data_IF_134933278072
#
_entry.id   IF_134933278072
#
_cell.length_a   1.000
_cell.length_b   1.000
_cell.length_c   1.000
_cell.angle_alpha   90.00
_cell.angle_beta   90.00
_cell.angle_gamma   90.00
#
_symmetry.space_group_name_H-M   'P 1'
#
loop_
_entity.id
_entity.type
_entity.pdbx_description
1 polymer ?
#
# COMPACT_ATOMS: atom_id res chain seq x y z
N UNK A 1 81.08 -26.50 -3.07
CA UNK A 1 81.00 -27.68 -4.04
C UNK A 1 79.10 -27.31 -3.37
N UNK A 2 78.03 -27.87 -5.11
CA UNK A 2 76.90 -27.68 -4.59
C UNK A 2 76.26 -26.75 -4.51
N UNK A 3 75.65 -25.52 -5.21
CA UNK A 3 74.67 -25.96 -6.48
C UNK A 3 72.70 -26.26 -6.12
N UNK A 4 72.39 -25.59 -6.64
CA UNK A 4 70.61 -26.20 -7.31
C UNK A 4 69.99 -25.95 -5.60
N UNK A 5 68.36 -25.57 -5.58
CA UNK A 5 67.82 -24.82 -6.99
C UNK A 5 66.86 -24.45 -6.18
N UNK A 6 65.45 -23.88 -6.54
CA UNK A 6 64.81 -23.13 -8.18
C UNK A 6 63.70 -22.49 -7.43
N UNK A 7 63.67 -21.55 -8.55
CA UNK A 7 61.96 -20.71 -8.89
C UNK A 7 60.99 -20.62 -7.38
N UNK A 8 59.68 -19.34 -7.87
CA UNK A 8 60.11 -18.20 -9.40
C UNK A 8 58.83 -17.69 -8.63
N UNK A 9 59.37 -15.85 -9.24
CA UNK A 9 58.06 -15.36 -9.37
C UNK A 9 56.71 -15.22 -9.00
N UNK A 10 56.52 -13.88 -8.96
CA UNK A 10 54.89 -13.38 -8.10
C UNK A 10 54.30 -11.80 -8.17
N UNK A 11 55.01 -11.06 -9.39
CA UNK A 11 54.34 -9.66 -8.57
C UNK A 11 52.65 -9.66 -9.27
N UNK A 12 52.01 -8.78 -7.80
CA UNK A 12 50.76 -8.69 -7.80
C UNK A 12 50.56 -7.36 -7.31
N UNK A 13 49.82 -6.54 -7.81
CA UNK A 13 48.95 -5.31 -7.84
C UNK A 13 48.57 -4.77 -6.90
N UNK A 14 48.67 -3.12 -7.10
CA UNK A 14 47.45 -2.07 -6.42
C UNK A 14 46.66 -3.08 -6.37
N UNK A 15 45.48 -2.70 -5.58
CA UNK A 15 43.95 -1.91 -4.90
C UNK A 15 43.72 -0.97 -4.21
N UNK A 16 43.41 0.27 -4.35
CA UNK A 16 42.61 0.88 -4.15
C UNK A 16 41.96 0.51 -3.02
N UNK A 17 41.96 0.80 -1.70
CA UNK A 17 40.92 1.14 -0.67
C UNK A 17 39.90 1.58 -0.69
N UNK A 18 38.42 0.64 -1.50
CA UNK A 18 37.60 1.47 -2.25
C UNK A 18 36.37 2.49 -1.33
N UNK A 19 36.07 3.18 -1.58
CA UNK A 19 35.34 4.18 -1.32
C UNK A 19 34.02 2.97 -1.82
N UNK A 20 33.45 2.97 -0.52
CA UNK A 20 32.03 2.21 -0.41
C UNK A 20 31.22 2.76 -1.17
N UNK A 21 30.51 2.57 -2.47
CA UNK A 21 29.56 2.56 -3.45
C UNK A 21 28.09 2.41 -2.89
N UNK A 22 27.76 3.72 -2.14
CA UNK A 22 25.91 4.13 -1.43
C UNK A 22 25.19 3.32 -2.24
N UNK A 23 24.52 2.33 -1.85
CA UNK A 23 23.88 1.32 -1.67
C UNK A 23 22.34 2.25 -2.49
N UNK A 24 22.35 2.26 -3.94
CA UNK A 24 21.42 3.03 -4.43
C UNK A 24 19.81 2.86 -3.81
N UNK A 25 19.43 2.26 -3.08
CA UNK A 25 18.29 1.36 -2.44
C UNK A 25 17.99 2.37 -1.04
N UNK A 26 18.94 4.12 -1.10
CA UNK A 26 18.57 5.26 -0.36
C UNK A 26 17.21 5.11 -1.10
N UNK A 27 16.14 4.78 -0.87
CA UNK A 27 14.63 4.72 -1.77
C UNK A 27 13.82 5.80 -1.43
N UNK A 28 13.49 7.09 -1.66
CA UNK A 28 12.72 7.77 -1.33
C UNK A 28 11.76 7.07 0.16
N UNK A 29 11.69 7.70 0.91
CA UNK A 29 10.81 7.25 2.13
C UNK A 29 9.56 7.45 1.36
N UNK A 30 8.81 5.95 1.33
CA UNK A 30 7.42 5.58 0.22
C UNK A 30 6.22 6.36 1.76
N UNK A 31 5.70 6.97 0.75
CA UNK A 31 4.83 7.53 1.56
C UNK A 31 3.78 6.83 1.54
N UNK A 32 2.97 5.78 2.63
CA UNK A 32 1.98 5.03 2.68
C UNK A 32 0.32 6.05 3.01
N UNK A 33 -0.56 5.53 2.55
CA UNK A 33 -1.33 6.37 2.73
C UNK A 33 -1.84 5.64 4.16
N UNK A 34 -2.95 6.20 5.28
CA UNK A 34 -3.02 5.46 5.84
C UNK A 34 -3.66 3.83 6.24
N UNK A 35 -4.37 3.68 7.72
CA UNK A 35 -4.21 1.93 7.04
C UNK A 35 -5.85 1.69 6.63
N UNK A 36 -6.27 0.41 5.63
CA UNK A 36 -7.60 0.54 5.36
C UNK A 36 -8.97 0.66 6.58
N UNK A 37 -8.43 -0.45 8.10
CA UNK A 37 -8.87 -0.16 8.99
C UNK A 37 -9.42 0.86 9.68
N UNK A 38 -8.79 2.21 9.25
CA UNK A 38 -8.79 3.51 10.01
C UNK A 38 -10.25 3.55 9.60
N UNK A 39 -11.38 4.25 10.59
CA UNK A 39 -11.94 5.06 10.37
C UNK A 39 -12.64 6.28 10.69
N UNK A 40 -13.54 6.57 9.62
CA UNK A 40 -13.73 8.06 9.57
C UNK A 40 -15.63 8.50 8.77
N UNK A 41 -16.27 8.69 9.78
CA UNK A 41 -17.80 9.03 8.91
C UNK A 41 -18.43 7.78 10.09
N UNK A 42 -17.49 7.04 10.44
CA UNK A 42 -18.08 5.78 10.52
C UNK A 42 -18.14 4.48 9.47
N UNK A 43 -16.98 4.94 8.33
CA UNK A 43 -16.65 4.55 6.94
C UNK A 43 -15.61 3.99 7.59
N UNK A 44 -15.15 2.72 7.41
CA UNK A 44 -13.62 2.07 7.16
C UNK A 44 -12.90 2.89 5.96
N UNK A 45 -11.72 2.73 5.72
CA UNK A 45 -11.04 3.12 4.54
C UNK A 45 -11.31 4.37 4.17
N UNK A 46 -12.01 5.41 4.93
CA UNK A 46 -11.80 6.69 3.80
C UNK A 46 -11.31 7.56 4.51
N UNK A 47 -10.44 7.22 5.37
CA UNK A 47 -9.14 8.00 5.72
C UNK A 47 -8.14 7.95 4.43
N UNK A 48 -7.80 6.30 4.55
CA UNK A 48 -7.12 6.01 3.44
C UNK A 48 -7.18 6.31 1.57
N UNK A 49 -8.65 6.48 1.50
CA UNK A 49 -9.17 6.77 0.24
C UNK A 49 -8.77 8.56 0.00
N UNK A 50 -9.00 9.25 1.50
CA UNK A 50 -8.72 10.78 0.96
C UNK A 50 -7.14 11.29 0.97
N UNK A 51 -6.26 9.95 1.67
CA UNK A 51 -4.89 10.49 1.59
C UNK A 51 -4.33 9.57 -0.20
N UNK A 52 -5.13 8.82 -0.30
CA UNK A 52 -4.50 8.43 -2.00
C UNK A 52 -5.48 9.32 -3.20
N UNK A 53 -5.78 10.34 -2.60
CA UNK A 53 -6.60 11.30 -3.70
C UNK A 53 -5.46 12.55 -3.46
N UNK A 54 -5.07 12.85 -2.06
CA UNK A 54 -4.26 14.06 -1.73
C UNK A 54 -2.47 13.86 -2.34
N UNK A 55 -2.43 12.59 -2.26
CA UNK A 55 -0.84 11.75 -2.86
C UNK A 55 -1.04 11.47 -4.36
N UNK A 56 -2.40 11.66 -4.94
CA UNK A 56 -2.42 11.54 -5.86
C UNK A 56 -2.14 12.69 -6.93
N UNK A 57 -3.27 14.07 -6.70
CA UNK A 57 -3.22 15.56 -6.58
C UNK A 57 -1.52 16.31 -6.49
N UNK A 58 -0.96 15.20 -5.66
CA UNK A 58 0.76 15.92 -4.70
C UNK A 58 1.40 15.35 -6.22
N UNK A 59 1.36 14.38 -6.95
CA UNK A 59 2.37 13.68 -7.51
C UNK A 59 3.23 13.01 -6.61
N UNK A 60 2.78 12.39 -5.92
CA UNK A 60 3.15 11.49 -4.52
C UNK A 60 2.80 9.86 -4.69
N UNK A 61 1.81 9.79 -5.18
CA UNK A 61 0.48 8.36 -5.08
C UNK A 61 1.61 7.57 -5.81
N UNK A 62 2.61 6.39 -5.03
CA UNK A 62 2.91 5.57 -5.34
C UNK A 62 2.77 4.82 -6.82
N UNK A 63 3.47 4.08 -7.62
CA UNK A 63 3.33 3.36 -8.74
C UNK A 63 1.97 2.37 -8.91
N UNK A 64 2.64 1.64 -7.48
CA UNK A 64 2.19 0.57 -7.31
C UNK A 64 0.47 0.34 -6.92
N UNK A 65 0.09 1.77 -6.38
CA UNK A 65 -1.58 2.20 -5.91
C UNK A 65 -2.46 2.66 -7.43
N UNK A 66 -1.84 3.33 -8.31
CA UNK A 66 -2.35 4.00 -9.56
C UNK A 66 -3.43 2.95 -10.34
N UNK A 67 -2.51 1.33 -10.56
CA UNK A 67 -3.77 0.69 -11.51
C UNK A 67 -5.13 0.27 -10.72
N UNK A 68 -5.08 0.78 -9.38
CA UNK A 68 -6.41 0.12 -9.12
C UNK A 68 -7.32 1.39 -7.93
N UNK A 69 -6.57 2.84 -8.32
CA UNK A 69 -6.96 4.18 -7.71
C UNK A 69 -8.09 4.83 -8.57
N UNK A 70 -9.05 4.62 -7.76
CA UNK A 70 -10.76 4.78 -7.83
C UNK A 70 -11.23 3.93 -8.49
N UNK A 71 -10.83 3.11 -9.08
CA UNK A 71 -11.77 2.69 -10.32
C UNK A 71 -11.99 0.91 -10.04
N UNK A 72 -10.91 0.33 -9.04
CA UNK A 72 -10.84 -1.16 -8.55
C UNK A 72 -11.41 -1.17 -6.93
N UNK A 73 -10.87 -2.16 -6.55
CA UNK A 73 -11.21 -2.28 -5.27
C UNK A 73 -11.38 -2.25 -3.83
N UNK A 74 -11.38 -1.95 -2.65
CA UNK A 74 -11.73 -0.96 -1.90
C UNK A 74 -12.07 0.60 -2.29
N UNK A 75 -11.67 1.36 -3.14
CA UNK A 75 -11.68 2.77 -3.45
C UNK A 75 -13.39 2.73 -4.42
N UNK A 76 -13.57 1.48 -5.13
CA UNK A 76 -14.73 1.31 -5.93
C UNK A 76 -15.47 1.08 -5.31
N UNK A 77 -15.12 0.12 -4.55
CA UNK A 77 -16.30 -0.41 -3.81
C UNK A 77 -16.68 1.25 -2.49
N UNK A 78 -16.21 1.86 -2.20
CA UNK A 78 -16.58 2.74 -1.08
C UNK A 78 -17.44 3.96 -2.16
N UNK A 79 -16.86 4.02 -3.21
CA UNK A 79 -17.55 5.02 -3.87
C UNK A 79 -19.10 4.63 -4.05
N UNK A 80 -18.96 3.20 -4.75
CA UNK A 80 -19.94 2.60 -5.03
C UNK A 80 -21.15 2.26 -4.38
N UNK A 81 -20.63 2.05 -3.03
CA UNK A 81 -21.71 1.70 -1.94
C UNK A 81 -22.18 3.21 -1.36
N UNK A 82 -21.42 4.12 -1.78
CA UNK A 82 -21.82 5.76 -0.95
C UNK A 82 -22.45 6.74 -1.96
N UNK A 83 -22.82 6.12 -3.11
CA UNK A 83 -23.62 6.62 -4.59
C UNK A 83 -22.59 7.74 -4.71
N UNK A 84 -21.39 7.72 -5.03
CA UNK A 84 -20.16 9.24 -5.00
C UNK A 84 -19.05 8.82 -6.25
N UNK A 85 -19.93 9.59 -7.18
CA UNK A 85 -18.65 9.37 -8.44
C UNK A 85 -17.31 9.71 -8.12
N UNK A 86 -16.45 9.08 -8.73
CA UNK A 86 -15.09 9.17 -8.37
C UNK A 86 -14.36 10.68 -8.80
N UNK A 87 -15.11 11.53 -9.65
CA UNK A 87 -14.64 12.77 -9.83
C UNK A 87 -15.78 13.51 -9.05
N UNK A 88 -16.27 13.28 -8.38
CA UNK A 88 -17.34 14.07 -6.93
C UNK A 88 -16.29 13.93 -6.27
N UNK A 89 -15.86 13.08 -5.59
CA UNK A 89 -15.11 12.58 -4.42
C UNK A 89 -13.60 13.51 -4.69
N UNK A 90 -13.13 13.27 -5.42
CA UNK A 90 -11.92 13.91 -5.81
C UNK A 90 -12.08 16.07 -5.40
N UNK A 91 -13.20 16.38 -6.22
CA UNK A 91 -13.42 17.72 -6.10
C UNK A 91 -13.57 17.76 -4.47
N UNK A 92 -14.04 17.63 -3.80
CA UNK A 92 -14.89 17.38 -2.45
C UNK A 92 -13.28 17.66 -1.73
N UNK A 93 -12.25 16.33 -1.79
CA UNK A 93 -11.38 16.37 -1.62
C UNK A 93 -10.38 17.42 -1.68
N UNK A 94 -10.54 17.97 -2.83
CA UNK A 94 -9.69 18.77 -3.57
C UNK A 94 -10.35 20.29 -2.70
N UNK A 95 -11.19 20.62 -2.30
CA UNK A 95 -12.00 21.55 -2.12
C UNK A 95 -11.84 21.49 -0.33
N UNK A 96 -11.22 20.81 0.15
CA UNK A 96 -10.90 20.40 1.80
C UNK A 96 -9.53 20.63 2.10
N UNK A 97 -9.30 21.43 3.01
CA UNK A 97 -7.51 21.59 3.66
C UNK A 97 -8.16 20.31 5.06
N UNK A 98 -8.92 20.25 5.36
CA UNK A 98 -8.72 19.34 6.81
C UNK A 98 -9.66 17.87 6.19
N UNK A 99 -9.14 17.05 7.24
CA UNK A 99 -9.99 15.81 7.51
C UNK A 99 -11.23 15.88 7.90
N UNK A 100 -11.48 16.97 8.71
CA UNK A 100 -12.82 17.58 9.65
C UNK A 100 -14.05 17.16 8.11
N UNK A 101 -13.32 18.71 7.79
CA UNK A 101 -14.47 19.03 6.38
C UNK A 101 -14.60 17.67 5.15
N UNK A 102 -13.98 16.94 5.25
CA UNK A 102 -14.06 15.60 4.35
C UNK A 102 -15.44 14.98 4.91
N UNK A 103 -15.19 15.08 6.87
CA UNK A 103 -16.12 14.18 6.97
C UNK A 103 -17.53 14.81 7.24
N UNK A 104 -16.94 16.05 7.21
CA UNK A 104 -18.44 16.69 7.42
C UNK A 104 -19.36 16.48 6.32
N UNK A 105 -19.22 16.73 5.54
CA UNK A 105 -19.47 16.69 3.93
C UNK A 105 -19.69 15.16 3.71
N UNK A 106 -18.93 13.80 4.11
CA UNK A 106 -19.58 12.73 3.90
C UNK A 106 -21.09 12.36 4.75
N UNK A 107 -20.90 13.61 6.24
CA UNK A 107 -21.68 13.09 6.61
C UNK A 107 -23.27 13.65 6.53
N UNK A 108 -23.01 15.17 5.67
CA UNK A 108 -23.97 15.71 5.14
C UNK A 108 -24.69 15.00 3.79
N UNK A 109 -23.72 14.98 3.21
CA UNK A 109 -24.26 14.34 2.06
C UNK A 109 -24.34 12.91 1.51
N UNK A 110 -23.42 11.82 2.09
CA UNK A 110 -23.77 10.37 1.97
C UNK A 110 -24.61 10.21 2.44
N UNK A 111 -26.24 9.89 2.03
CA UNK A 111 -27.07 9.24 2.50
C UNK A 111 -27.57 7.60 2.31
N UNK A 112 -27.34 6.79 3.01
CA UNK A 112 -27.63 5.10 2.82
C UNK A 112 -28.40 4.64 3.85
N UNK A 113 -29.29 4.01 3.47
CA UNK A 113 -30.07 3.21 4.25
C UNK A 113 -28.93 2.63 5.54
N UNK A 114 -29.59 2.27 6.37
CA UNK A 114 -28.77 1.69 7.61
C UNK A 114 -27.83 0.27 7.15
N UNK A 115 -26.81 0.26 7.68
CA UNK A 115 -26.39 -0.82 7.84
C UNK A 115 -25.66 -0.96 6.43
N UNK A 116 -25.35 0.07 5.43
CA UNK A 116 -24.55 0.24 4.53
C UNK A 116 -23.02 0.24 5.12
N UNK A 117 -22.70 0.74 5.56
CA UNK A 117 -21.37 1.27 6.69
C UNK A 117 -20.84 -0.67 7.10
N UNK A 118 -21.75 -0.96 7.54
CA UNK A 118 -21.52 -2.66 8.22
C UNK A 118 -21.61 -3.39 6.79
N UNK A 119 -21.79 -3.56 5.74
CA UNK A 119 -21.67 -4.36 4.69
C UNK A 119 -20.59 -4.13 4.06
N UNK A 120 -20.11 -2.85 4.41
CA UNK A 120 -19.15 -2.18 3.50
C UNK A 120 -18.04 -3.03 4.67
N UNK A 121 -18.13 -2.95 5.79
CA UNK A 121 -17.05 -3.00 7.18
C UNK A 121 -16.19 -4.99 6.28
N UNK A 122 -17.39 -5.60 6.47
CA UNK A 122 -18.19 -6.94 5.70
C UNK A 122 -17.45 -7.56 4.91
N UNK A 123 -17.51 -6.67 3.58
CA UNK A 123 -16.71 -6.54 2.52
C UNK A 123 -15.25 -6.88 2.69
N UNK A 124 -14.77 -5.12 3.28
CA UNK A 124 -13.35 -5.47 4.01
C UNK A 124 -12.80 -6.75 4.26
N UNK A 125 -13.20 -7.20 5.15
CA UNK A 125 -12.89 -8.26 6.39
C UNK A 125 -13.14 -9.67 5.55
N UNK A 126 -13.71 -9.79 5.07
CA UNK A 126 -14.10 -10.84 3.80
C UNK A 126 -12.89 -11.24 2.83
N UNK A 127 -12.67 -9.83 2.04
CA UNK A 127 -12.16 -9.85 0.50
C UNK A 127 -10.61 -10.56 0.77
N UNK A 128 -10.80 -11.90 0.33
CA UNK A 128 -9.38 -12.55 0.04
C UNK A 128 -9.85 -13.82 0.82
N UNK A 129 -11.06 -13.85 1.34
CA UNK A 129 -11.10 -15.29 2.28
C UNK A 129 -12.38 -16.09 1.19
N UNK A 130 -13.13 -15.56 0.82
CA UNK A 130 -14.18 -15.51 -0.46
C UNK A 130 -13.29 -16.58 -1.76
N UNK A 131 -14.24 -17.30 -2.20
CA UNK A 131 -13.51 -17.47 -3.43
C UNK A 131 -12.02 -18.27 -3.99
N UNK A 132 -11.79 -18.99 -4.89
CA UNK A 132 -10.78 -20.10 -5.02
C UNK A 132 -10.06 -18.75 -5.65
N UNK A 133 -10.02 -17.66 -6.57
CA UNK A 133 -9.70 -16.51 -7.16
C UNK A 133 -8.66 -15.69 -6.33
N UNK A 134 -9.12 -14.94 -5.73
CA UNK A 134 -8.91 -13.88 -4.40
C UNK A 134 -8.22 -14.58 -3.47
N UNK A 135 -8.34 -15.96 -2.95
CA UNK A 135 -7.94 -16.78 -1.67
C UNK A 135 -6.49 -16.98 -2.53
N UNK A 136 -6.14 -17.15 -3.55
CA UNK A 136 -4.90 -17.71 -4.73
C UNK A 136 -4.19 -16.49 -4.98
N UNK A 137 -4.88 -14.87 -4.90
CA UNK A 137 -4.34 -13.92 -5.20
C UNK A 137 -3.70 -12.91 -3.98
N UNK A 138 -4.47 -13.60 -3.04
CA UNK A 138 -4.10 -13.51 -1.86
C UNK A 138 -2.50 -13.94 -1.04
N UNK A 139 -2.53 -15.62 -1.56
CA UNK A 139 -1.38 -16.41 -1.08
C UNK A 139 -0.18 -15.86 -2.54
N UNK A 140 -0.64 -15.23 -3.67
CA UNK A 140 0.20 -14.85 -4.73
C UNK A 140 0.92 -13.99 -3.76
N UNK A 141 0.33 -12.76 -3.42
CA UNK A 141 0.37 -11.29 -2.74
C UNK A 141 1.48 -11.48 -1.46
N UNK A 142 1.06 -12.55 -0.77
CA UNK A 142 2.16 -13.13 0.61
C UNK A 142 3.29 -13.56 -0.18
N UNK A 143 3.49 -14.14 -0.85
CA UNK A 143 4.69 -14.88 -1.64
C UNK A 143 5.82 -13.77 -2.05
N UNK A 144 4.98 -12.87 -2.85
CA UNK A 144 5.46 -12.14 -3.72
C UNK A 144 6.25 -11.14 -2.62
N UNK A 145 6.14 -10.78 -1.57
CA UNK A 145 6.26 -10.16 -0.03
C UNK A 145 7.22 -10.87 0.80
N UNK A 146 7.45 -11.85 1.08
CA UNK A 146 8.10 -12.81 1.55
C UNK A 146 7.60 -13.31 3.40
N UNK A 147 5.97 -12.66 2.91
CA UNK A 147 5.09 -13.18 3.98
C UNK A 147 4.17 -14.38 3.74
N UNK A 148 4.94 -15.57 3.24
CA UNK A 148 3.70 -16.53 2.99
C UNK A 148 3.73 -17.50 4.37
N UNK A 149 4.66 -17.34 5.29
CA UNK A 149 4.44 -18.16 6.46
C UNK A 149 3.25 -17.22 7.57
N UNK A 150 2.82 -15.68 7.22
CA UNK A 150 2.11 -15.17 8.26
C UNK A 150 0.79 -15.78 8.42
N UNK A 151 0.55 -16.25 9.22
CA UNK A 151 -0.78 -17.22 9.86
C UNK A 151 -1.99 -15.82 9.92
N UNK A 152 -1.17 -14.70 10.69
CA UNK A 152 -2.06 -13.85 11.01
C UNK A 152 -2.81 -12.83 9.43
N UNK A 153 -2.22 -13.03 8.36
CA UNK A 153 -2.79 -12.70 7.42
C UNK A 153 -3.42 -13.12 6.88
N UNK A 154 -5.06 -12.64 7.02
CA UNK A 154 -6.13 -14.07 6.78
C UNK A 154 -6.94 -13.21 5.31
N UNK A 155 -7.04 -11.88 5.21
CA UNK A 155 -7.49 -10.82 4.40
C UNK A 155 -6.54 -9.79 3.48
N UNK A 156 -7.21 -9.28 2.48
CA UNK A 156 -6.14 -7.93 2.11
C UNK A 156 -6.38 -6.65 2.79
N UNK A 157 -6.92 -6.73 3.81
CA UNK A 157 -6.82 -5.29 4.75
C UNK A 157 -5.76 -5.68 5.68
N UNK A 158 -5.75 -6.86 6.40
CA UNK A 158 -4.71 -7.67 7.00
C UNK A 158 -2.79 -7.86 5.96
N UNK A 159 -3.21 -7.85 5.09
CA UNK A 159 -1.93 -8.04 4.21
C UNK A 159 -1.68 -6.56 3.49
N UNK A 160 -2.43 -5.17 3.47
CA UNK A 160 -1.79 -4.25 3.13
C UNK A 160 -1.38 -3.71 4.58
N UNK A 161 -1.72 -3.53 5.78
CA UNK A 161 -1.43 -3.22 6.95
C UNK A 161 0.02 -3.68 7.27
N UNK A 162 0.34 -5.40 6.80
CA UNK A 162 1.22 -5.90 6.96
C UNK A 162 2.72 -5.40 5.75
N UNK A 163 2.56 -4.95 4.61
CA UNK A 163 2.64 -4.69 3.59
C UNK A 163 3.08 -3.33 3.98
N UNK A 164 2.58 -2.32 4.75
CA UNK A 164 3.00 -1.56 4.91
C UNK A 164 3.56 -1.01 6.62
N UNK A 165 3.67 -2.31 7.41
CA UNK A 165 4.87 -1.94 8.19
C UNK A 165 3.98 -1.69 9.04
N UNK A 166 2.82 -2.05 9.49
CA UNK A 166 1.80 -1.63 10.58
C UNK A 166 1.65 -3.08 11.78
N UNK A 167 1.90 -4.27 11.05
CA UNK A 167 1.62 -5.57 11.60
C UNK A 167 2.09 -6.75 11.12
#
# INVERSE_FOLDING_TARGET
>A
MSTAAKHFLGLVRLTDRGLSKKDPRMSEERIFPRSPLESMAGWLHLPRLIDKIRLHEAGKLPEAYQPNYLHKGFDAKWLETADVSPAKFVEVVKSSITDGEVCDWVVKNVKKPTGAKERFKEHLMHHGREGEELRARLAQRKKESGMEDREDIQCFVDYIDADEGRI
#
